data_IF_065596756958
#
_entry.id   IF_065596756958
#
_cell.length_a   1.000
_cell.length_b   1.000
_cell.length_c   1.000
_cell.angle_alpha   90.00
_cell.angle_beta   90.00
_cell.angle_gamma   90.00
#
_symmetry.space_group_name_H-M   'P 1'
#
loop_
_entity.id
_entity.type
_entity.pdbx_description
1 polymer ?
#
# COMPACT_ATOMS: atom_id res chain seq x y z
N UNK A 1 -9.11 5.13 13.54
CA UNK A 1 -10.16 4.26 13.70
C UNK A 1 -10.90 3.19 12.58
N UNK A 2 -10.78 2.25 12.77
CA UNK A 2 -11.47 1.15 11.79
C UNK A 2 -13.06 1.32 12.06
N UNK A 3 -13.58 1.62 10.88
CA UNK A 3 -14.66 1.69 9.87
C UNK A 3 -15.59 0.61 10.01
N UNK A 4 -15.01 -0.85 10.27
CA UNK A 4 -15.97 -1.84 9.51
C UNK A 4 -15.87 -2.50 8.39
N UNK A 5 -14.86 -1.66 7.71
CA UNK A 5 -14.62 -1.83 6.25
C UNK A 5 -14.54 -3.11 6.37
N UNK A 6 -15.65 -4.04 5.17
CA UNK A 6 -15.15 -5.14 4.55
C UNK A 6 -14.17 -5.61 3.42
N UNK A 7 -13.00 -5.74 3.72
CA UNK A 7 -11.90 -5.98 2.76
C UNK A 7 -12.12 -6.90 2.07
N UNK A 8 -13.03 -8.47 2.30
CA UNK A 8 -12.91 -9.76 1.58
C UNK A 8 -12.61 -9.01 0.09
N UNK A 9 -13.34 -8.24 -0.62
CA UNK A 9 -13.46 -8.05 -1.97
C UNK A 9 -11.95 -8.00 -2.50
N UNK A 10 -11.45 -6.95 -1.75
CA UNK A 10 -9.95 -6.44 -2.29
C UNK A 10 -8.78 -7.79 -1.80
N UNK A 11 -9.38 -8.78 -0.85
CA UNK A 11 -8.36 -9.67 -0.61
C UNK A 11 -8.24 -10.86 -1.75
N UNK A 12 -9.81 -10.94 -1.98
CA UNK A 12 -10.26 -12.10 -3.42
C UNK A 12 -9.32 -11.31 -4.70
N UNK A 13 -9.27 -10.37 -4.74
CA UNK A 13 -8.69 -9.17 -6.34
C UNK A 13 -7.43 -9.72 -5.65
N UNK A 14 -6.82 -9.37 -4.79
CA UNK A 14 -5.46 -9.67 -4.38
C UNK A 14 -4.99 -10.91 -4.92
N UNK A 15 -5.43 -11.88 -4.03
CA UNK A 15 -5.24 -13.24 -4.44
C UNK A 15 -5.49 -13.98 -5.90
N UNK A 16 -6.46 -12.98 -6.35
CA UNK A 16 -6.68 -13.46 -7.93
C UNK A 16 -5.77 -12.89 -9.34
N UNK A 17 -4.85 -11.88 -8.28
CA UNK A 17 -3.69 -11.51 -9.18
C UNK A 17 -2.26 -11.75 -8.74
N UNK A 18 -1.75 -12.73 -9.09
CA UNK A 18 -0.40 -13.48 -8.83
C UNK A 18 0.88 -12.03 -9.08
N UNK A 19 0.78 -11.46 -10.24
CA UNK A 19 1.72 -10.41 -10.52
C UNK A 19 1.25 -9.39 -10.01
N UNK A 20 0.63 -8.98 -8.99
CA UNK A 20 0.24 -7.87 -8.04
C UNK A 20 1.65 -7.86 -6.82
N UNK A 21 2.46 -6.99 -7.16
CA UNK A 21 3.53 -6.87 -5.61
C UNK A 21 3.03 -6.10 -4.56
N UNK A 22 2.25 -6.54 -3.94
CA UNK A 22 1.45 -5.26 -2.62
C UNK A 22 2.55 -4.80 -1.55
N UNK A 23 2.66 -3.71 -1.64
CA UNK A 23 3.18 -3.04 -0.11
C UNK A 23 2.03 -2.55 1.10
N UNK A 24 2.20 -2.99 2.18
CA UNK A 24 0.78 -2.81 2.79
C UNK A 24 1.65 -1.91 4.20
N UNK A 25 0.42 -0.91 4.41
CA UNK A 25 0.89 0.34 5.06
C UNK A 25 -0.15 -0.46 7.03
N UNK A 26 0.67 0.21 7.75
CA UNK A 26 -0.27 0.07 8.98
C UNK A 26 -1.48 1.08 8.97
N UNK A 27 -2.03 0.36 10.04
CA UNK A 27 -3.01 -0.67 10.62
C UNK A 27 -3.26 -1.41 9.63
N UNK A 28 -4.20 -0.90 9.09
CA UNK A 28 -5.01 -1.69 8.12
C UNK A 28 -4.44 -2.67 7.15
N UNK A 29 -3.37 -1.99 6.53
CA UNK A 29 -2.55 -3.24 5.92
C UNK A 29 -1.43 -4.39 6.18
N UNK A 30 -1.21 -4.33 7.50
CA UNK A 30 -1.04 -5.25 8.11
C UNK A 30 -1.84 -6.43 9.12
N UNK A 31 -2.96 -5.82 9.18
CA UNK A 31 -3.87 -6.42 9.84
C UNK A 31 -4.93 -7.33 8.46
N UNK A 32 -4.48 -7.18 7.42
CA UNK A 32 -4.86 -7.63 6.14
C UNK A 32 -4.00 -8.88 5.59
N UNK A 33 -2.69 -8.93 6.04
CA UNK A 33 -1.09 -9.74 5.59
C UNK A 33 -1.26 -11.29 5.72
N UNK A 34 -2.35 -11.78 7.32
CA UNK A 34 -2.48 -13.10 7.12
C UNK A 34 -3.82 -13.91 6.22
N UNK A 35 -4.62 -13.37 5.53
CA UNK A 35 -5.30 -13.07 4.40
C UNK A 35 -5.34 -13.32 3.15
N UNK A 36 -3.98 -12.86 3.21
CA UNK A 36 -3.83 -12.77 1.48
C UNK A 36 -2.53 -13.86 1.16
N UNK A 37 -2.47 -14.84 0.22
CA UNK A 37 -1.70 -16.29 0.22
C UNK A 37 -0.53 -16.27 -0.25
N UNK A 38 0.00 -14.87 -1.13
CA UNK A 38 1.32 -15.30 -1.73
C UNK A 38 2.01 -14.62 -1.06
N UNK A 39 3.08 -14.95 -0.11
CA UNK A 39 3.78 -13.97 1.03
C UNK A 39 5.03 -13.64 0.46
N UNK A 40 5.80 -13.98 -0.41
CA UNK A 40 7.06 -13.51 -1.85
C UNK A 40 6.23 -12.62 -2.18
N UNK A 41 5.39 -12.22 -2.11
CA UNK A 41 4.60 -10.73 -3.32
C UNK A 41 4.65 -9.73 -2.26
N UNK A 42 4.14 -9.91 -1.11
CA UNK A 42 4.30 -9.09 0.26
C UNK A 42 4.84 -8.26 1.02
N UNK A 43 4.98 -6.99 1.17
CA UNK A 43 5.86 -6.38 1.70
C UNK A 43 4.73 -5.48 2.83
N UNK A 44 5.54 -5.92 4.42
CA UNK A 44 5.10 -4.76 5.62
C UNK A 44 6.02 -3.41 5.28
N UNK A 45 5.66 -2.50 5.51
CA UNK A 45 6.27 -0.85 5.43
C UNK A 45 5.45 -0.38 6.99
N UNK A 46 6.52 0.09 7.81
CA UNK A 46 6.23 1.26 8.90
C UNK A 46 5.72 2.40 8.24
N UNK A 47 6.10 2.98 7.44
CA UNK A 47 5.79 4.35 6.93
C UNK A 47 5.71 4.43 5.55
N UNK A 48 5.19 5.73 5.00
CA UNK A 48 4.98 5.72 3.44
C UNK A 48 6.87 5.93 3.00
N UNK A 49 7.58 6.54 3.69
CA UNK A 49 8.79 6.53 2.98
C UNK A 49 9.38 5.15 2.87
N UNK A 50 9.19 4.26 3.92
CA UNK A 50 9.53 2.78 3.84
C UNK A 50 9.03 1.74 2.81
N UNK A 51 7.40 2.36 2.10
CA UNK A 51 6.47 2.16 1.56
C UNK A 51 7.24 2.44 -0.05
N UNK A 52 7.70 3.86 -0.19
CA UNK A 52 8.23 4.30 -1.53
C UNK A 52 9.85 3.43 -1.58
N UNK A 53 10.26 3.59 -0.40
CA UNK A 53 11.80 3.05 -1.12
C UNK A 53 11.58 1.70 -1.79
N UNK A 54 10.65 0.43 -0.67
CA UNK A 54 10.11 -0.82 -1.26
C UNK A 54 9.95 -0.43 -2.79
N UNK A 55 8.98 0.16 -2.76
CA UNK A 55 8.37 0.18 -4.15
C UNK A 55 9.94 0.53 -5.66
N UNK A 56 10.02 1.74 -4.75
CA UNK A 56 11.29 1.95 -6.51
C UNK A 56 12.54 0.61 -6.31
N UNK A 57 12.79 -0.08 -4.78
CA UNK A 57 13.73 -1.57 -4.92
C UNK A 57 12.87 -2.51 -6.07
N UNK A 58 11.67 -2.56 -6.09
CA UNK A 58 11.19 -4.04 -6.59
C UNK A 58 10.07 -3.72 -7.96
N UNK A 59 10.06 -2.43 -8.41
CA UNK A 59 8.96 -2.04 -9.35
C UNK A 59 9.90 -1.87 -10.47
N UNK A 60 9.95 -2.76 -11.54
CA UNK A 60 10.41 -3.34 -13.04
C UNK A 60 10.08 -2.24 -13.72
N UNK A 61 11.19 -1.28 -14.40
CA UNK A 61 11.13 -0.18 -15.55
C UNK A 61 9.87 -0.77 -16.64
N UNK A 62 9.09 0.72 -17.20
CA UNK A 62 7.94 0.13 -17.75
C UNK A 62 6.40 -0.06 -16.93
N UNK A 63 6.98 -0.66 -15.32
CA UNK A 63 5.12 -0.99 -15.06
C UNK A 63 4.98 0.32 -14.67
N UNK A 64 3.81 -0.32 -13.46
CA UNK A 64 3.06 0.96 -13.03
C UNK A 64 2.95 0.98 -11.11
N UNK A 65 3.46 2.22 -10.59
CA UNK A 65 3.55 1.80 -8.98
C UNK A 65 2.35 2.65 -8.64
N UNK A 66 1.09 2.42 -8.04
CA UNK A 66 0.20 2.40 -7.65
C UNK A 66 -0.25 3.09 -6.11
N UNK A 67 -0.62 3.90 -5.47
CA UNK A 67 -0.90 4.43 -4.43
C UNK A 67 -2.61 4.45 -4.09
N UNK A 68 -3.63 3.29 -3.63
CA UNK A 68 -4.56 2.64 -3.59
C UNK A 68 -4.67 2.47 -2.02
N UNK A 69 -5.06 3.12 -1.24
CA UNK A 69 -4.69 2.85 0.40
C UNK A 69 -6.01 2.25 0.78
N UNK A 70 -7.08 2.14 0.57
CA UNK A 70 -8.81 1.49 0.66
C UNK A 70 -9.06 1.81 1.79
N UNK A 71 -8.43 2.76 2.39
CA UNK A 71 -8.34 3.04 4.19
C UNK A 71 -8.55 4.60 4.42
N UNK A 72 -9.34 4.90 5.22
CA UNK A 72 -9.36 6.46 5.85
C UNK A 72 -7.62 6.86 6.26
N UNK A 73 -7.82 8.00 5.66
CA UNK A 73 -6.37 8.59 5.89
C UNK A 73 -6.32 9.26 7.54
N UNK A 74 -7.65 9.27 7.71
CA UNK A 74 -7.48 9.90 9.62
C UNK A 74 -6.71 9.49 10.45
N UNK A 75 -5.76 9.95 11.19
CA UNK A 75 -4.67 9.21 12.06
C UNK A 75 -3.60 9.30 11.90
N UNK A 76 -2.87 9.77 10.69
CA UNK A 76 -1.53 9.99 10.24
C UNK A 76 -1.96 11.16 9.66
N UNK A 77 -2.67 11.67 8.46
CA UNK A 77 -2.72 12.54 7.78
C UNK A 77 -4.09 13.10 8.09
N UNK A 78 -4.12 14.72 7.81
CA UNK A 78 -5.16 15.54 7.81
C UNK A 78 -6.15 15.69 7.00
N UNK A 79 -5.99 14.85 6.06
CA UNK A 79 -6.51 14.54 4.82
C UNK A 79 -6.09 13.68 3.36
N UNK A 80 -7.00 12.94 3.08
CA UNK A 80 -6.59 12.13 1.44
C UNK A 80 -5.60 12.75 1.08
N UNK A 81 -5.40 14.51 0.72
CA UNK A 81 -4.70 15.29 -0.58
C UNK A 81 -3.51 15.48 -0.01
N UNK A 82 -3.23 15.09 1.21
CA UNK A 82 -1.94 15.50 2.54
C UNK A 82 -1.20 14.07 1.96
N UNK A 83 -1.96 13.21 2.17
CA UNK A 83 -1.18 11.64 1.79
C UNK A 83 -0.87 11.67 0.17
N UNK A 84 -1.56 11.87 -0.62
CA UNK A 84 -1.34 11.94 -1.77
C UNK A 84 -0.18 12.97 -2.22
N UNK A 85 0.03 14.28 -1.38
CA UNK A 85 0.98 14.78 -2.06
C UNK A 85 2.24 14.78 -1.07
N UNK A 86 2.09 13.89 0.17
CA UNK A 86 3.66 13.49 0.55
C UNK A 86 3.72 12.01 -0.21
N UNK A 87 3.45 11.33 -0.94
CA UNK A 87 3.50 10.05 -1.49
C UNK A 87 3.89 10.70 -2.93
N UNK A 88 3.80 11.84 -3.28
CA UNK A 88 4.14 12.08 -4.61
C UNK A 88 5.64 12.90 -4.37
N UNK A 89 5.64 13.88 -3.47
CA UNK A 89 7.05 13.94 -2.49
C UNK A 89 8.22 13.36 -2.89
N UNK A 90 7.75 12.44 -2.34
CA UNK A 90 8.57 11.35 -1.83
C UNK A 90 9.05 10.44 -2.91
N UNK A 91 8.22 10.28 -4.00
CA UNK A 91 8.20 9.76 -5.62
C UNK A 91 9.20 10.66 -6.17
N UNK A 92 8.87 11.75 -6.31
CA UNK A 92 9.48 13.31 -6.78
C UNK A 92 11.41 12.85 -6.25
N UNK A 93 11.29 12.84 -5.20
CA UNK A 93 13.00 13.16 -4.27
C UNK A 93 13.68 11.77 -4.49
N UNK A 94 13.35 10.49 -4.91
CA UNK A 94 13.66 9.61 -5.71
C UNK A 94 14.02 9.63 -6.81
N UNK A 95 13.29 10.63 -7.80
CA UNK A 95 14.36 10.14 -9.41
C UNK A 95 15.05 11.10 -9.23
#
# INVERSE_FOLDING_TARGET
>A
MDRGVDYRCLVDYINDHELLKVVLLPATGHQLYGSLIYQERLFLAKDMEEAVSICMRITVRGSICLLSPAAASYGVYKNFESRGRHFESLVKDTL
#
